data_IF_679278066362
#
_entry.id   IF_679278066362
#
_cell.length_a   1.000
_cell.length_b   1.000
_cell.length_c   1.000
_cell.angle_alpha   90.00
_cell.angle_beta   90.00
_cell.angle_gamma   90.00
#
_symmetry.space_group_name_H-M   'P 1'
#
loop_
_entity.id
_entity.type
_entity.pdbx_description
1 polymer ?
#
# COMPACT_ATOMS: atom_id res chain seq x y z
N UNK A 1 -30.45 86.59 19.87
CA UNK A 1 -29.50 87.32 19.13
C UNK A 1 -27.86 87.46 19.89
N UNK A 2 -27.11 87.67 19.32
CA UNK A 2 -25.17 88.20 19.87
C UNK A 2 -24.81 87.86 20.85
N UNK A 3 -23.33 87.01 20.64
CA UNK A 3 -22.17 87.71 20.41
C UNK A 3 -21.37 87.93 21.62
N UNK A 4 -20.07 87.03 21.05
CA UNK A 4 -18.72 87.70 21.29
C UNK A 4 -18.24 87.40 22.96
N UNK A 5 -17.08 86.94 23.30
CA UNK A 5 -15.96 87.16 23.02
C UNK A 5 -14.63 85.90 23.54
N UNK A 6 -13.63 86.03 22.54
CA UNK A 6 -12.03 85.62 22.81
C UNK A 6 -12.25 85.67 24.02
N UNK A 7 -11.38 84.10 24.74
CA UNK A 7 -10.18 84.10 26.13
C UNK A 7 -9.17 82.84 25.36
N UNK A 8 -7.90 83.35 25.06
CA UNK A 8 -7.05 82.15 24.76
C UNK A 8 -6.67 81.77 25.97
N UNK A 9 -6.31 80.58 26.27
CA UNK A 9 -5.81 80.13 27.47
C UNK A 9 -4.68 78.48 26.78
N UNK A 10 -4.28 78.38 26.46
CA UNK A 10 -3.21 76.96 26.06
C UNK A 10 -3.12 76.23 27.25
N UNK A 11 -4.20 74.97 26.94
CA UNK A 11 -4.04 73.57 27.86
C UNK A 11 -3.44 72.49 26.66
N UNK A 12 -1.91 72.16 27.76
CA UNK A 12 -1.08 70.75 27.09
C UNK A 12 -2.28 69.65 26.99
N UNK A 13 -2.51 68.99 25.92
CA UNK A 13 -3.36 67.88 25.73
C UNK A 13 -2.11 66.53 25.95
N UNK A 14 -2.02 65.93 26.95
CA UNK A 14 -1.53 64.76 27.13
C UNK A 14 -2.23 63.67 25.83
N UNK A 15 -1.67 63.66 24.93
CA UNK A 15 -2.04 62.75 23.40
C UNK A 15 -1.72 60.90 24.70
N UNK A 16 -2.83 60.17 24.89
CA UNK A 16 -2.68 59.07 25.00
C UNK A 16 -3.11 58.38 23.81
N UNK A 17 -1.65 58.04 23.08
CA UNK A 17 -2.18 57.16 22.18
C UNK A 17 -1.99 55.82 22.46
N UNK A 18 -2.99 54.83 22.26
CA UNK A 18 -3.76 53.71 22.72
C UNK A 18 -3.58 53.29 21.66
N UNK A 19 -2.23 52.43 21.68
CA UNK A 19 -1.62 51.55 20.80
C UNK A 19 -2.75 50.15 20.50
N UNK A 20 -3.35 50.38 20.05
CA UNK A 20 -4.68 48.62 19.45
C UNK A 20 -3.38 47.77 19.11
N UNK A 21 -2.64 46.84 19.63
CA UNK A 21 -1.85 45.73 19.24
C UNK A 21 -2.94 44.84 18.61
N UNK A 22 -2.99 45.19 17.29
CA UNK A 22 -4.02 43.94 16.64
C UNK A 22 -3.24 42.71 16.71
N UNK A 23 -2.74 41.94 17.39
CA UNK A 23 -2.53 40.82 17.46
C UNK A 23 -3.32 40.17 16.39
N UNK A 24 -2.62 39.72 15.03
CA UNK A 24 -2.55 39.13 14.13
C UNK A 24 -2.09 37.58 14.55
N UNK A 25 -2.95 36.93 15.09
CA UNK A 25 -3.09 35.40 15.21
C UNK A 25 -2.76 35.14 13.47
N UNK A 26 -1.41 34.76 13.06
CA UNK A 26 -1.26 33.98 11.82
C UNK A 26 -1.56 32.55 12.28
N UNK A 27 -2.82 32.29 11.68
CA UNK A 27 -3.37 31.01 11.87
C UNK A 27 -2.38 30.23 11.34
N UNK A 28 -1.13 29.36 11.05
CA UNK A 28 -0.64 28.84 10.03
C UNK A 28 -1.66 27.54 9.30
N UNK A 29 -1.58 28.17 7.88
CA UNK A 29 -2.58 27.47 7.49
C UNK A 29 -1.90 26.37 7.04
N UNK A 30 -2.64 25.27 7.70
CA UNK A 30 -2.12 23.70 7.02
C UNK A 30 -1.83 23.52 5.80
N UNK A 31 -0.42 23.27 5.65
CA UNK A 31 -0.12 22.67 4.51
C UNK A 31 -0.75 21.24 4.00
N UNK A 32 -0.73 21.63 2.85
CA UNK A 32 -1.45 20.29 1.71
C UNK A 32 -0.53 19.48 1.25
N UNK A 33 -0.34 18.02 1.11
CA UNK A 33 0.22 17.41 0.75
C UNK A 33 0.30 17.62 -0.77
N UNK A 34 1.66 17.23 -1.92
CA UNK A 34 1.25 17.52 -3.27
C UNK A 34 -0.12 16.39 -3.58
N UNK A 35 -0.89 15.54 -3.03
CA UNK A 35 -1.91 15.29 -3.96
C UNK A 35 -3.19 15.68 -3.07
N UNK A 36 -3.00 16.73 -1.98
CA UNK A 36 -3.82 17.64 -1.46
C UNK A 36 -4.62 17.37 -0.05
N UNK A 37 -3.71 16.12 0.36
CA UNK A 37 -5.00 15.63 1.50
C UNK A 37 -4.05 16.58 2.31
N UNK A 38 -4.82 16.55 3.37
CA UNK A 38 -4.51 17.42 4.87
C UNK A 38 -4.20 16.63 6.00
N UNK A 39 -2.30 16.58 6.26
CA UNK A 39 -1.85 15.50 7.43
C UNK A 39 -2.43 15.68 8.55
N UNK A 40 -3.14 16.51 9.10
CA UNK A 40 -3.50 16.69 10.23
C UNK A 40 -4.80 15.76 10.56
N UNK A 41 -5.43 15.09 9.75
CA UNK A 41 -6.76 14.76 9.60
C UNK A 41 -6.39 12.59 9.59
N UNK A 42 -4.65 12.82 9.82
CA UNK A 42 -4.41 11.58 10.49
C UNK A 42 -3.92 11.80 11.75
N UNK A 43 -3.42 13.13 12.30
CA UNK A 43 -3.27 13.15 13.56
C UNK A 43 -4.28 12.32 14.74
N UNK A 44 -3.64 11.41 15.29
CA UNK A 44 -4.59 10.56 16.69
C UNK A 44 -3.77 10.09 17.23
N UNK A 45 -4.87 9.19 18.07
CA UNK A 45 -4.18 8.25 18.71
C UNK A 45 -4.96 6.99 19.31
N UNK A 46 -4.32 6.08 18.24
CA UNK A 46 -4.79 4.41 18.39
C UNK A 46 -4.27 3.65 19.27
N UNK A 47 -4.59 2.35 20.30
CA UNK A 47 -3.76 1.64 21.03
C UNK A 47 -3.19 1.79 22.15
N UNK A 48 -3.01 3.46 22.41
CA UNK A 48 -2.19 4.39 23.06
C UNK A 48 -0.70 4.99 22.49
N UNK A 49 -0.55 4.25 21.28
CA UNK A 49 0.10 4.81 20.11
C UNK A 49 0.25 6.14 19.54
N UNK A 50 0.74 7.02 18.91
CA UNK A 50 0.41 8.28 17.95
C UNK A 50 0.35 7.58 16.80
N UNK A 51 -0.65 8.12 16.04
CA UNK A 51 -0.50 7.93 14.56
C UNK A 51 -0.42 8.93 13.70
N UNK A 52 0.16 9.33 12.80
CA UNK A 52 0.28 10.81 11.98
C UNK A 52 0.25 9.92 10.49
N UNK A 53 0.50 10.92 9.48
CA UNK A 53 1.00 11.11 8.12
C UNK A 53 2.75 11.30 8.16
N UNK A 54 3.21 11.10 7.23
CA UNK A 54 4.76 11.24 7.09
C UNK A 54 5.24 11.22 5.52
N UNK A 55 5.77 12.38 5.14
CA UNK A 55 6.01 12.48 3.93
C UNK A 55 7.24 12.14 3.18
N UNK A 56 7.92 11.85 2.49
CA UNK A 56 8.72 11.58 2.05
C UNK A 56 8.83 12.07 0.69
N UNK A 57 9.73 12.46 0.40
CA UNK A 57 10.32 13.50 -0.92
C UNK A 57 11.86 12.74 -1.49
N UNK A 58 11.34 13.26 -2.99
CA UNK A 58 12.86 13.84 -3.82
C UNK A 58 13.04 15.00 -4.33
N UNK A 59 14.41 15.16 -4.88
CA UNK A 59 14.24 16.64 -5.93
C UNK A 59 13.56 16.34 -7.18
N UNK A 60 13.26 15.27 -7.75
CA UNK A 60 12.58 15.14 -8.85
C UNK A 60 11.08 14.73 -8.91
N UNK A 61 10.48 15.41 -8.46
CA UNK A 61 9.28 15.45 -7.91
C UNK A 61 8.19 14.33 -7.15
N UNK A 62 8.82 13.48 -7.15
CA UNK A 62 8.61 12.45 -6.27
C UNK A 62 7.68 12.50 -4.92
N UNK A 63 6.66 12.69 -4.53
CA UNK A 63 6.12 12.76 -3.17
C UNK A 63 5.06 11.51 -3.15
N UNK A 64 5.81 10.60 -1.50
CA UNK A 64 5.07 9.34 -1.05
C UNK A 64 4.73 10.09 0.71
N UNK A 65 3.16 9.95 0.74
CA UNK A 65 2.57 9.85 2.15
C UNK A 65 1.84 8.59 2.84
N UNK A 66 2.84 8.42 4.07
CA UNK A 66 2.68 7.27 4.55
C UNK A 66 2.20 7.09 6.39
N UNK A 67 0.88 6.54 6.32
CA UNK A 67 0.69 6.57 7.51
C UNK A 67 1.14 5.09 8.42
N UNK A 68 1.54 5.99 9.85
CA UNK A 68 2.21 4.12 10.38
C UNK A 68 0.75 3.26 11.56
N UNK A 69 -0.19 4.19 11.02
CA UNK A 69 -1.46 2.84 11.36
C UNK A 69 -1.36 1.99 9.89
N UNK A 70 -1.18 1.05 9.88
CA UNK A 70 -0.96 -0.31 8.89
C UNK A 70 0.04 -0.36 8.03
N UNK A 71 0.56 0.54 8.50
CA UNK A 71 2.28 0.79 7.36
C UNK A 71 1.94 1.69 6.01
N UNK A 72 0.87 2.47 5.24
CA UNK A 72 -0.20 2.16 4.43
C UNK A 72 0.89 3.81 3.93
N UNK A 73 0.98 3.60 2.15
CA UNK A 73 1.41 4.15 1.30
C UNK A 73 -0.13 4.79 0.95
N UNK A 74 -0.88 5.88 1.72
CA UNK A 74 -1.83 6.65 1.51
C UNK A 74 -1.65 7.70 0.10
N UNK A 75 -0.56 7.99 -0.73
CA UNK A 75 -0.70 8.64 -1.71
C UNK A 75 0.62 8.66 -2.23
N UNK A 76 0.82 8.60 -2.96
CA UNK A 76 2.10 8.26 -4.44
C UNK A 76 2.20 9.18 -5.61
N UNK A 77 2.69 10.56 -5.19
CA UNK A 77 2.75 11.70 -6.70
C UNK A 77 4.08 11.27 -7.42
N UNK A 78 3.88 11.18 -8.54
CA UNK A 78 4.40 11.42 -9.50
C UNK A 78 4.50 12.25 -11.12
N UNK A 79 5.33 12.96 -11.11
CA UNK A 79 5.16 13.72 -13.05
C UNK A 79 4.64 12.85 -13.80
N UNK A 80 3.83 13.28 -13.84
CA UNK A 80 2.76 13.16 -15.79
C UNK A 80 3.64 13.37 -16.71
N UNK A 81 3.59 12.73 -17.97
CA UNK A 81 4.13 13.17 -19.63
C UNK A 81 4.20 15.20 -19.59
N UNK A 82 3.03 15.75 -19.45
CA UNK A 82 3.39 17.22 -19.16
C UNK A 82 3.69 17.85 -17.76
N UNK A 83 4.94 16.73 -16.59
CA UNK A 83 5.25 17.43 -15.91
C UNK A 83 4.41 17.68 -14.61
N UNK A 84 2.55 17.56 -14.57
CA UNK A 84 1.61 17.30 -13.52
C UNK A 84 2.08 16.70 -12.90
N UNK A 85 1.90 16.71 -11.32
CA UNK A 85 1.95 16.00 -10.15
C UNK A 85 0.55 15.05 -10.27
N UNK A 86 1.13 13.70 -10.36
CA UNK A 86 -0.36 12.99 -10.38
C UNK A 86 -0.08 12.10 -9.45
N UNK A 87 -1.18 11.62 -8.46
CA UNK A 87 -1.43 10.32 -7.91
C UNK A 87 -1.77 9.20 -8.09
N UNK A 88 -1.05 8.25 -7.99
CA UNK A 88 -1.19 7.18 -8.67
C UNK A 88 -1.59 6.19 -7.73
N UNK A 89 -1.97 6.42 -6.25
CA UNK A 89 -2.53 4.97 -5.72
C UNK A 89 -4.05 5.44 -4.47
N UNK A 90 -4.85 4.64 -4.89
CA UNK A 90 -6.06 4.89 -3.80
C UNK A 90 -5.57 4.79 -2.36
N UNK A 91 -7.07 5.41 -2.26
CA UNK A 91 -6.81 5.48 -0.32
C UNK A 91 -7.92 6.39 -0.26
N UNK A 92 -7.97 6.44 1.48
CA UNK A 92 -8.86 7.12 2.15
C UNK A 92 -8.15 9.14 2.64
N UNK A 93 -8.90 9.75 2.97
CA UNK A 93 -8.71 11.14 3.32
C UNK A 93 -8.03 11.55 4.39
N UNK A 94 -8.52 10.10 5.50
CA UNK A 94 -7.95 10.65 6.55
C UNK A 94 -8.11 9.03 7.67
N UNK A 95 -7.52 9.07 8.60
CA UNK A 95 -7.42 8.20 9.72
C UNK A 95 -8.21 7.27 9.99
N UNK A 96 -9.56 8.04 10.44
CA UNK A 96 -11.10 7.71 11.27
C UNK A 96 -11.26 6.37 9.73
N UNK A 97 -11.69 6.78 8.33
CA UNK A 97 -12.06 5.54 7.45
C UNK A 97 -10.65 4.84 7.45
N UNK A 98 -9.52 4.63 7.37
CA UNK A 98 -8.64 3.63 7.42
C UNK A 98 -8.94 2.88 8.63
N UNK A 99 -9.18 3.15 9.80
CA UNK A 99 -9.13 2.54 11.30
C UNK A 99 -10.83 1.65 11.21
N UNK A 100 -11.90 2.35 10.89
CA UNK A 100 -12.86 1.49 10.63
C UNK A 100 -13.03 0.28 9.69
N UNK A 101 -12.85 -1.13 9.96
CA UNK A 101 -12.66 -2.44 9.75
C UNK A 101 -14.34 -2.23 9.21
N UNK A 102 -15.02 -2.07 9.31
CA UNK A 102 -16.18 -2.09 9.25
C UNK A 102 -17.10 -1.54 7.92
N UNK A 103 -17.41 -0.14 8.00
CA UNK A 103 -17.51 0.48 7.35
C UNK A 103 -16.78 0.86 5.84
N UNK A 104 -15.62 0.71 6.10
CA UNK A 104 -14.67 1.38 5.51
C UNK A 104 -13.70 0.17 5.42
N UNK A 105 -13.77 -1.25 4.91
CA UNK A 105 -12.66 -2.29 5.07
C UNK A 105 -12.14 -1.78 4.06
N UNK A 106 -10.63 -1.46 4.36
CA UNK A 106 -9.45 -1.90 2.85
C UNK A 106 -8.21 -2.48 3.17
N UNK A 107 -7.23 -2.56 2.52
CA UNK A 107 -5.98 -3.24 2.33
C UNK A 107 -5.14 -1.70 1.80
N UNK A 108 -5.73 -0.63 1.18
CA UNK A 108 -4.92 0.67 0.61
C UNK A 108 -3.82 0.82 1.62
N UNK A 109 -2.61 0.64 0.26
CA UNK A 109 -1.20 1.01 0.58
C UNK A 109 -0.53 -0.11 1.94
N UNK A 110 -1.07 -0.84 2.20
CA UNK A 110 -0.89 -1.34 3.72
C UNK A 110 0.48 -2.01 3.28
N UNK A 111 1.01 -2.11 4.41
CA UNK A 111 2.28 -2.83 4.84
C UNK A 111 1.73 -4.45 5.54
N UNK A 112 1.62 -5.57 4.57
CA UNK A 112 0.86 -6.91 5.14
C UNK A 112 1.38 -7.57 5.69
N UNK A 113 0.97 -8.31 6.87
CA UNK A 113 1.56 -8.90 7.76
C UNK A 113 1.15 -9.58 8.95
N UNK A 114 1.04 -10.97 9.37
CA UNK A 114 2.11 -11.65 9.46
C UNK A 114 2.44 -12.27 8.22
N UNK A 115 1.51 -12.36 7.63
CA UNK A 115 1.55 -13.48 6.80
C UNK A 115 0.58 -13.06 5.52
N UNK A 116 1.03 -12.52 4.08
CA UNK A 116 0.57 -11.72 2.85
C UNK A 116 -0.32 -12.98 2.40
N UNK A 117 -1.60 -12.68 1.88
CA UNK A 117 -2.17 -13.21 1.08
C UNK A 117 -2.82 -14.87 1.96
N UNK A 118 -3.27 -15.35 1.20
CA UNK A 118 -4.09 -16.76 1.79
C UNK A 118 -2.81 -18.09 1.94
N UNK A 119 -3.58 -18.64 3.77
CA UNK A 119 -3.28 -19.91 4.18
C UNK A 119 -4.52 -20.73 4.30
N UNK A 120 -4.87 -21.58 3.42
CA UNK A 120 -5.91 -22.67 3.37
C UNK A 120 -6.33 -23.07 4.93
N UNK A 121 -7.87 -22.61 4.75
CA UNK A 121 -8.54 -23.36 5.85
C UNK A 121 -8.05 -22.51 7.49
N UNK A 122 -7.35 -21.53 7.03
CA UNK A 122 -5.94 -21.25 8.48
C UNK A 122 -5.65 -22.08 8.95
N UNK A 123 -5.40 -23.29 8.14
CA UNK A 123 -4.76 -24.64 9.03
C UNK A 123 -2.72 -24.34 8.83
N UNK A 124 -2.01 -24.35 10.16
CA UNK A 124 -0.54 -24.16 9.96
C UNK A 124 -0.10 -25.25 10.61
N UNK A 125 1.05 -26.09 10.35
CA UNK A 125 1.71 -26.71 11.25
C UNK A 125 3.01 -26.03 10.96
N UNK A 126 3.48 -25.75 12.48
CA UNK A 126 5.14 -25.84 12.76
C UNK A 126 5.80 -26.57 13.64
N UNK A 127 6.34 -26.93 13.52
CA UNK A 127 7.35 -27.75 14.44
C UNK A 127 6.67 -29.11 14.82
N UNK A 128 5.64 -29.60 13.56
CA UNK A 128 4.88 -31.27 14.03
C UNK A 128 3.69 -30.64 14.66
N UNK A 129 3.45 -29.31 14.90
CA UNK A 129 2.09 -28.94 15.90
C UNK A 129 1.22 -27.96 14.92
N UNK A 130 -0.22 -28.35 14.94
CA UNK A 130 -1.22 -27.85 13.85
C UNK A 130 -1.33 -26.68 14.84
N UNK A 131 -1.51 -25.42 14.12
CA UNK A 131 -2.45 -23.96 14.77
C UNK A 131 -3.46 -23.54 13.69
N UNK A 132 -4.61 -23.10 14.56
CA UNK A 132 -5.71 -22.78 13.56
C UNK A 132 -5.46 -21.69 13.78
N UNK A 133 -5.20 -20.89 12.64
CA UNK A 133 -5.98 -19.34 12.60
C UNK A 133 -7.12 -19.02 12.18
N UNK A 134 -6.94 -17.75 12.74
CA UNK A 134 -8.77 -17.22 12.21
C UNK A 134 -8.90 -17.10 10.52
N UNK A 135 -9.98 -17.51 10.64
CA UNK A 135 -10.69 -17.87 8.79
C UNK A 135 -11.46 -16.43 8.59
N UNK A 136 -11.03 -15.31 8.24
CA UNK A 136 -11.65 -13.76 8.12
C UNK A 136 -11.94 -13.90 6.36
N UNK A 137 -11.54 -14.71 5.72
CA UNK A 137 -11.95 -13.97 4.19
C UNK A 137 -12.25 -16.25 3.47
N UNK A 138 -13.89 -16.28 3.10
CA UNK A 138 -14.12 -17.23 2.24
C UNK A 138 -13.74 -18.91 2.89
N UNK A 139 -13.32 -18.23 4.37
CA UNK A 139 -13.42 -19.73 5.42
C UNK A 139 -11.72 -20.36 5.23
N UNK A 140 -10.78 -18.72 4.91
CA UNK A 140 -9.30 -19.37 4.94
C UNK A 140 -8.65 -17.79 5.94
N UNK A 141 -7.49 -18.16 6.05
CA UNK A 141 -6.77 -16.64 6.80
C UNK A 141 -6.17 -15.80 5.64
N UNK A 142 -6.90 -14.96 5.63
CA UNK A 142 -5.96 -13.93 4.67
C UNK A 142 -5.30 -12.78 5.57
N UNK A 143 -4.19 -12.25 4.97
CA UNK A 143 -3.25 -11.59 5.33
C UNK A 143 -3.11 -11.23 6.70
N UNK A 144 -3.29 -12.28 7.26
CA UNK A 144 -2.32 -12.40 8.78
C UNK A 144 -3.27 -12.70 10.23
N UNK A 145 -5.14 -12.42 9.31
CA UNK A 145 -6.45 -12.71 10.08
C UNK A 145 -7.22 -11.77 10.28
N UNK A 146 -7.91 -11.29 11.18
CA UNK A 146 -9.14 -9.97 11.25
C UNK A 146 -8.17 -8.71 11.85
N UNK A 147 -7.70 -9.05 12.65
CA UNK A 147 -6.24 -7.93 13.57
C UNK A 147 -4.71 -7.95 12.85
N UNK A 148 -4.43 -8.17 11.76
CA UNK A 148 -3.10 -8.27 10.86
C UNK A 148 -2.67 -6.84 11.06
N UNK A 149 -1.57 -7.15 10.37
CA UNK A 149 -0.87 -5.71 10.87
C UNK A 149 -1.02 -4.69 9.93
N UNK A 150 -1.64 -4.59 8.98
CA UNK A 150 -2.57 -3.63 8.13
C UNK A 150 -3.71 -2.59 9.34
N UNK A 151 -3.90 -3.46 10.23
CA UNK A 151 -4.99 -2.89 11.69
C UNK A 151 -4.34 -2.44 12.85
N UNK A 152 -2.50 -2.18 12.85
CA UNK A 152 -2.39 -1.96 13.81
C UNK A 152 -1.59 -0.56 13.49
N UNK A 153 -0.80 -0.24 14.72
CA UNK A 153 0.14 0.76 14.80
C UNK A 153 1.53 0.92 14.80
N UNK A 154 2.19 1.05 13.88
CA UNK A 154 3.77 0.84 14.04
C UNK A 154 4.54 1.75 14.61
N UNK A 155 5.61 1.56 15.76
CA UNK A 155 6.43 2.67 15.90
C UNK A 155 7.39 3.36 14.59
N UNK A 156 7.25 4.76 14.59
CA UNK A 156 7.63 5.09 13.35
C UNK A 156 8.78 6.24 13.74
N UNK A 157 10.03 5.91 12.91
CA UNK A 157 11.11 6.87 13.16
C UNK A 157 11.66 7.54 11.28
N UNK A 158 11.40 8.49 11.31
CA UNK A 158 11.86 9.52 10.08
C UNK A 158 13.15 10.06 10.28
N UNK A 159 14.27 9.52 9.87
CA UNK A 159 15.90 9.74 10.08
C UNK A 159 16.26 10.83 9.08
N UNK A 160 15.24 11.01 7.70
CA UNK A 160 15.34 12.41 6.87
C UNK A 160 14.31 11.96 5.77
N UNK A 161 14.09 13.01 4.90
CA UNK A 161 13.11 13.61 4.26
C UNK A 161 13.01 12.60 2.92
N UNK A 162 13.81 11.49 3.15
CA UNK A 162 13.19 10.46 2.16
C UNK A 162 13.18 8.94 2.24
N UNK A 163 13.13 9.06 3.57
CA UNK A 163 13.06 7.80 4.73
C UNK A 163 12.40 7.24 5.94
N UNK A 164 11.31 6.46 5.65
CA UNK A 164 10.36 5.84 7.00
C UNK A 164 10.80 4.92 7.22
N UNK A 165 11.24 4.48 8.88
CA UNK A 165 11.54 3.15 9.56
C UNK A 165 10.68 3.06 10.42
N UNK A 166 9.27 1.82 9.69
CA UNK A 166 8.29 1.56 10.87
C UNK A 166 8.14 0.05 11.27
N UNK A 167 8.17 -0.26 12.60
CA UNK A 167 8.62 -1.33 13.39
C UNK A 167 7.23 -1.66 14.24
N UNK A 168 7.33 -2.88 14.15
CA UNK A 168 5.97 -3.80 14.77
C UNK A 168 6.28 -4.50 15.49
N UNK A 169 5.62 -4.98 16.46
CA UNK A 169 6.11 -6.23 17.39
C UNK A 169 5.00 -6.69 17.41
N UNK A 170 5.22 -8.08 16.74
CA UNK A 170 3.37 -9.06 16.92
C UNK A 170 3.69 -10.30 18.09
N UNK A 171 3.39 -10.20 19.31
CA UNK A 171 2.95 -11.20 20.01
C UNK A 171 3.20 -12.90 19.80
N UNK A 172 3.70 -13.62 20.70
CA UNK A 172 3.49 -14.98 20.64
C UNK A 172 2.01 -15.49 20.64
N UNK A 173 1.27 -16.32 19.73
CA UNK A 173 -0.12 -16.07 19.86
C UNK A 173 -1.10 -14.95 18.83
N UNK A 174 -0.43 -14.13 18.42
CA UNK A 174 -0.88 -12.67 17.49
C UNK A 174 -1.51 -13.72 16.82
N UNK A 175 -3.21 -13.69 16.23
CA UNK A 175 -3.77 -13.96 15.26
C UNK A 175 -3.43 -15.64 15.27
N UNK A 176 -3.20 -16.21 16.72
CA UNK A 176 -2.46 -17.52 16.64
C UNK A 176 -1.55 -18.40 16.13
N UNK A 177 -0.95 -17.23 15.33
CA UNK A 177 0.04 -17.26 15.04
C UNK A 177 1.32 -17.70 15.65
N UNK A 178 2.55 -18.61 15.68
CA UNK A 178 3.26 -19.14 17.04
C UNK A 178 4.57 -18.12 16.69
N UNK A 179 5.06 -18.33 18.11
CA UNK A 179 6.36 -17.21 17.84
C UNK A 179 5.98 -15.55 18.48
N UNK A 180 7.01 -14.66 18.61
CA UNK A 180 6.68 -13.34 19.25
C UNK A 180 7.63 -13.46 17.60
N UNK A 181 7.10 -12.30 16.76
CA UNK A 181 8.12 -11.50 15.34
C UNK A 181 8.11 -10.14 15.72
N UNK A 182 9.58 -9.48 15.70
CA UNK A 182 9.60 -8.08 15.75
C UNK A 182 9.67 -7.69 13.76
N UNK A 183 8.78 -7.01 13.25
CA UNK A 183 9.36 -6.86 12.01
C UNK A 183 9.62 -4.66 11.60
N UNK A 184 10.26 -4.94 10.68
CA UNK A 184 10.69 -3.37 10.18
C UNK A 184 10.37 -3.92 8.74
N UNK A 185 9.51 -2.34 8.30
CA UNK A 185 9.33 -1.94 6.85
C UNK A 185 9.90 -1.16 6.92
N UNK A 186 11.15 -0.42 6.18
CA UNK A 186 11.33 0.56 5.75
C UNK A 186 11.29 1.56 4.16
N UNK A 187 10.83 2.15 3.77
CA UNK A 187 10.68 3.21 3.17
C UNK A 187 11.43 3.95 2.66
N UNK A 188 12.02 4.37 1.40
CA UNK A 188 12.95 4.73 1.01
C UNK A 188 12.44 5.71 -0.37
N UNK A 189 12.08 7.05 -0.22
CA UNK A 189 12.37 7.74 -1.71
C UNK A 189 13.52 8.01 -2.35
N UNK A 190 14.03 7.12 -3.56
CA UNK A 190 15.13 6.94 -4.45
C UNK A 190 15.11 8.62 -5.45
N UNK A 191 16.16 9.09 -5.79
CA UNK A 191 16.30 10.15 -6.30
C UNK A 191 15.90 9.90 -8.21
N UNK A 192 16.10 8.72 -8.54
CA UNK A 192 15.60 8.09 -9.58
C UNK A 192 13.83 7.84 -9.80
N UNK A 193 13.28 8.40 -9.04
CA UNK A 193 11.87 7.98 -8.77
C UNK A 193 11.46 6.70 -8.54
N UNK A 194 12.18 6.33 -7.44
CA UNK A 194 11.77 4.83 -7.42
C UNK A 194 11.14 4.95 -5.20
N UNK A 195 9.98 4.46 -5.24
CA UNK A 195 9.84 3.86 -4.16
C UNK A 195 10.35 2.65 -3.39
N UNK A 196 11.27 2.43 -3.01
CA UNK A 196 12.30 1.26 -2.48
C UNK A 196 11.32 1.13 -1.04
N UNK A 197 11.36 -0.18 -0.88
CA UNK A 197 10.59 -0.84 0.43
C UNK A 197 11.58 -2.54 0.90
N UNK A 198 11.61 -2.39 2.00
CA UNK A 198 12.16 -3.69 2.38
C UNK A 198 11.90 -4.00 3.77
N UNK A 199 11.52 -5.61 3.58
CA UNK A 199 10.79 -5.92 4.98
C UNK A 199 12.06 -6.61 5.62
N UNK A 200 11.98 -6.34 7.11
CA UNK A 200 13.16 -7.26 8.21
C UNK A 200 12.02 -7.85 8.59
N UNK A 201 12.53 -9.46 9.50
CA UNK A 201 11.86 -9.46 10.46
C UNK A 201 12.74 -10.97 10.78
N UNK A 202 12.72 -10.63 12.27
CA UNK A 202 13.32 -11.76 13.29
C UNK A 202 12.24 -12.65 14.44
N UNK A 203 12.24 -14.27 14.84
CA UNK A 203 11.61 -14.26 15.54
C UNK A 203 12.49 -14.92 16.70
N UNK A 204 11.51 -15.48 17.69
CA UNK A 204 11.96 -16.22 19.29
C UNK A 204 11.55 -17.14 19.23
N UNK A 205 10.45 -18.16 18.28
CA UNK A 205 10.31 -19.09 17.89
C UNK A 205 10.01 -19.67 16.35
N UNK A 206 10.15 -20.37 15.60
CA UNK A 206 10.02 -21.00 14.53
C UNK A 206 8.42 -20.72 13.95
N UNK A 207 7.78 -20.00 13.01
CA UNK A 207 6.89 -19.27 12.38
C UNK A 207 7.02 -18.78 11.00
N UNK A 208 6.13 -18.22 10.18
CA UNK A 208 5.82 -18.20 8.90
C UNK A 208 5.85 -16.75 9.01
N UNK A 209 6.88 -15.87 7.97
CA UNK A 209 6.28 -14.78 7.99
C UNK A 209 6.35 -14.44 6.32
N UNK A 210 5.26 -13.92 5.85
CA UNK A 210 5.41 -13.30 4.29
C UNK A 210 4.84 -11.71 4.45
N UNK A 211 5.24 -11.02 3.75
CA UNK A 211 5.09 -9.37 3.66
C UNK A 211 4.93 -8.87 2.23
N UNK A 212 4.32 -8.13 2.22
CA UNK A 212 3.95 -7.39 0.64
C UNK A 212 3.39 -5.91 1.06
N UNK A 213 3.49 -5.08 0.19
CA UNK A 213 3.15 -4.03 0.22
C UNK A 213 1.96 -4.29 -0.75
N UNK A 214 0.54 -3.37 0.06
CA UNK A 214 -0.90 -3.67 -0.94
C UNK A 214 -1.08 -2.26 -1.29
N UNK A 215 -0.49 -1.29 -1.96
CA UNK A 215 -0.55 -0.48 -2.98
C UNK A 215 -1.72 -1.03 -4.27
N UNK A 216 -2.68 0.32 -4.23
CA UNK A 216 -3.65 -0.06 -4.90
C UNK A 216 -3.55 0.84 -6.52
N UNK A 217 -2.67 0.93 -7.64
CA UNK A 217 -1.92 1.53 -8.45
C UNK A 217 -3.36 1.97 -9.50
N UNK A 218 -3.29 3.39 -9.85
CA UNK A 218 -4.02 4.19 -10.80
C UNK A 218 -3.48 5.00 -11.21
N UNK A 219 -2.70 4.68 -12.75
CA UNK A 219 -1.57 5.52 -13.45
C UNK A 219 -2.14 6.25 -14.07
N UNK A 220 -3.41 6.35 -14.31
CA UNK A 220 -4.22 7.47 -15.41
C UNK A 220 -4.59 8.54 -14.53
N UNK A 221 -4.36 8.33 -13.25
CA UNK A 221 -4.62 9.60 -12.42
C UNK A 221 -6.01 10.11 -12.20
N UNK A 222 -7.23 9.35 -12.42
CA UNK A 222 -8.15 9.78 -12.35
C UNK A 222 -9.14 8.44 -12.11
N UNK A 223 -9.03 8.63 -10.85
CA UNK A 223 -9.75 6.92 -10.10
C UNK A 223 -11.20 7.06 -10.08
N UNK A 224 -12.32 7.93 -10.47
CA UNK A 224 -13.02 8.12 -10.70
C UNK A 224 -14.12 7.21 -12.11
N UNK A 225 -12.63 6.45 -13.00
CA UNK A 225 -13.11 5.53 -13.89
C UNK A 225 -12.27 4.32 -13.69
N UNK A 226 -12.34 3.01 -14.44
CA UNK A 226 -11.71 1.71 -14.73
C UNK A 226 -10.69 2.00 -15.15
N UNK A 227 -9.34 1.15 -14.68
CA UNK A 227 -8.28 1.06 -14.99
C UNK A 227 -7.45 0.03 -15.75
N UNK A 228 -8.48 -0.34 -16.80
CA UNK A 228 -8.30 -1.76 -17.08
C UNK A 228 -7.80 -1.21 -18.98
N UNK A 229 -7.59 0.10 -19.21
CA UNK A 229 -6.59 0.67 -20.42
C UNK A 229 -5.27 0.07 -19.97
N UNK A 230 -5.22 0.56 -18.44
CA UNK A 230 -3.31 0.19 -18.70
C UNK A 230 -2.98 -1.35 -18.91
N UNK A 231 -1.43 -1.00 -19.62
CA UNK A 231 -1.13 -1.87 -20.11
C UNK A 231 -0.27 -2.84 -19.23
N UNK A 232 -0.38 -4.13 -18.79
CA UNK A 232 0.48 -4.94 -18.03
C UNK A 232 1.53 -5.69 -18.45
N UNK A 233 2.51 -5.90 -18.02
CA UNK A 233 3.68 -7.25 -18.27
C UNK A 233 3.99 -7.49 -17.32
N UNK A 234 3.84 -9.14 -17.39
CA UNK A 234 4.53 -9.72 -16.41
C UNK A 234 5.55 -11.06 -16.69
N UNK A 235 6.53 -10.70 -15.85
CA UNK A 235 7.99 -12.01 -16.21
C UNK A 235 7.98 -13.32 -16.02
N UNK A 236 6.85 -13.81 -16.16
CA UNK A 236 6.46 -15.19 -15.66
C UNK A 236 6.09 -16.01 -16.63
N UNK A 237 6.61 -17.49 -16.25
CA UNK A 237 5.74 -18.43 -17.78
C UNK A 237 4.71 -19.10 -17.16
N UNK A 238 4.66 -19.02 -15.60
CA UNK A 238 3.64 -19.87 -14.85
C UNK A 238 2.51 -19.00 -14.08
N UNK A 239 1.47 -19.74 -13.42
CA UNK A 239 0.82 -18.72 -12.34
C UNK A 239 0.24 -19.82 -11.51
N UNK A 240 -0.43 -19.51 -10.45
CA UNK A 240 -1.05 -20.61 -9.15
C UNK A 240 -2.65 -20.33 -9.68
N UNK A 241 -2.98 -21.01 -10.27
CA UNK A 241 -4.44 -21.18 -10.49
C UNK A 241 -5.40 -21.56 -8.92
N UNK A 242 -6.03 -20.50 -8.93
CA UNK A 242 -7.50 -20.74 -7.46
C UNK A 242 -8.59 -21.36 -7.92
N UNK A 243 -9.10 -21.33 -6.90
CA UNK A 243 -10.43 -21.74 -6.95
C UNK A 243 -11.83 -20.79 -7.10
N UNK A 244 -12.68 -20.70 -6.38
CA UNK A 244 -13.89 -20.15 -6.29
C UNK A 244 -13.60 -19.36 -4.98
N UNK A 245 -12.83 -19.36 -4.25
CA UNK A 245 -12.58 -19.29 -2.74
C UNK A 245 -11.25 -18.44 -2.77
N UNK A 246 -10.76 -18.70 -3.76
CA UNK A 246 -9.51 -17.50 -3.98
C UNK A 246 -8.35 -18.59 -3.52
N UNK A 247 -8.43 -19.53 -3.24
CA UNK A 247 -7.70 -20.42 -2.69
C UNK A 247 -6.94 -21.36 -3.71
N UNK A 248 -5.39 -21.07 -3.36
CA UNK A 248 -4.60 -21.92 -5.10
C UNK A 248 -4.92 -23.28 -4.67
N UNK A 249 -4.88 -24.22 -6.13
CA UNK A 249 -5.43 -25.47 -6.09
C UNK A 249 -4.16 -26.19 -5.61
N UNK A 250 -2.95 -25.47 -5.45
CA UNK A 250 -1.67 -26.12 -5.08
C UNK A 250 -0.80 -26.52 -6.68
N UNK A 251 -1.55 -26.40 -7.76
CA UNK A 251 -0.69 -26.62 -9.06
C UNK A 251 -0.08 -25.27 -9.89
N UNK A 252 0.89 -25.61 -10.25
CA UNK A 252 1.55 -24.49 -10.93
C UNK A 252 1.38 -24.93 -12.51
N UNK A 253 0.78 -23.99 -13.06
CA UNK A 253 0.23 -24.04 -14.85
C UNK A 253 0.76 -22.83 -15.51
N UNK A 254 1.05 -23.47 -16.93
CA UNK A 254 1.75 -22.15 -17.74
C UNK A 254 0.94 -21.42 -18.10
N UNK A 255 1.39 -19.71 -18.67
CA UNK A 255 0.40 -18.82 -18.80
C UNK A 255 -0.18 -18.86 -20.52
N UNK A 256 0.49 -19.98 -20.92
CA UNK A 256 0.92 -19.54 -22.55
C UNK A 256 -0.26 -20.08 -23.02
N UNK A 257 -0.69 -19.58 -24.24
CA UNK A 257 -2.58 -19.34 -24.35
C UNK A 257 -3.48 -19.10 -23.81
N UNK A 258 -3.65 -18.88 -22.88
CA UNK A 258 -4.37 -18.21 -21.69
C UNK A 258 -4.66 -16.68 -21.88
N UNK A 259 -5.30 -15.89 -21.17
CA UNK A 259 -5.93 -14.65 -20.66
C UNK A 259 -5.07 -13.98 -19.49
N UNK A 260 -3.84 -15.53 -18.95
CA UNK A 260 -3.36 -15.04 -17.75
C UNK A 260 -1.28 -14.51 -18.71
N UNK A 261 -1.31 -14.80 -19.94
CA UNK A 261 -0.06 -14.58 -20.69
C UNK A 261 0.25 -13.21 -20.92
N UNK A 262 0.59 -12.38 -19.63
CA UNK A 262 1.20 -10.76 -19.78
C UNK A 262 2.92 -11.17 -19.86
N UNK A 263 3.06 -11.78 -20.32
CA UNK A 263 4.51 -12.02 -21.28
C UNK A 263 5.16 -11.10 -22.69
N UNK A 264 3.80 -10.40 -23.17
CA UNK A 264 4.17 -9.07 -23.54
C UNK A 264 2.71 -8.47 -22.90
N UNK A 265 3.30 -7.65 -23.16
CA UNK A 265 2.74 -6.00 -22.73
C UNK A 265 1.29 -5.85 -23.15
N UNK A 266 0.43 -5.97 -22.86
CA UNK A 266 -1.08 -5.67 -23.45
C UNK A 266 -1.69 -4.75 -22.39
N UNK A 267 -2.97 -4.29 -23.00
CA UNK A 267 -4.19 -3.69 -22.03
C UNK A 267 -4.78 -4.76 -21.18
N UNK A 268 -5.41 -5.08 -20.15
CA UNK A 268 -5.86 -5.91 -19.23
C UNK A 268 -7.04 -5.47 -19.76
N UNK A 269 -7.73 -4.54 -20.30
CA UNK A 269 -9.23 -4.89 -20.73
C UNK A 269 -9.40 -5.81 -21.75
N UNK A 270 -7.98 -6.15 -22.77
CA UNK A 270 -8.40 -7.31 -23.65
C UNK A 270 -8.97 -8.91 -23.34
N UNK A 271 -8.23 -9.20 -22.31
CA UNK A 271 -8.88 -10.58 -21.46
C UNK A 271 -9.38 -10.71 -20.32
N UNK A 272 -9.38 -9.60 -19.14
CA UNK A 272 -10.28 -9.47 -17.95
C UNK A 272 -11.45 -9.84 -18.21
N UNK A 273 -12.22 -9.85 -19.17
CA UNK A 273 -13.31 -10.22 -19.73
C UNK A 273 -14.05 -11.21 -20.35
N UNK A 274 -12.94 -12.18 -20.40
CA UNK A 274 -12.93 -13.29 -20.74
C UNK A 274 -12.87 -14.63 -19.53
N UNK A 275 -14.56 -14.47 -19.45
CA UNK A 275 -15.24 -15.45 -18.48
C UNK A 275 -15.42 -16.86 -19.08
N UNK A 276 -15.10 -17.00 -20.17
CA UNK A 276 -14.54 -18.34 -20.98
C UNK A 276 -13.82 -19.50 -20.14
N UNK A 277 -12.82 -18.26 -19.70
CA UNK A 277 -11.48 -18.83 -18.62
C UNK A 277 -11.73 -18.75 -17.23
N UNK A 278 -11.82 -20.26 -16.85
CA UNK A 278 -12.18 -21.08 -15.02
C UNK A 278 -11.78 -19.50 -14.42
N UNK A 279 -10.58 -19.54 -14.47
CA UNK A 279 -9.73 -18.09 -13.55
C UNK A 279 -10.25 -16.85 -13.44
N UNK A 280 -10.50 -16.08 -14.45
CA UNK A 280 -11.09 -15.02 -14.63
C UNK A 280 -12.83 -15.13 -13.87
N UNK A 281 -13.44 -16.13 -14.61
CA UNK A 281 -15.07 -16.30 -13.86
C UNK A 281 -15.00 -16.18 -12.79
N UNK A 282 -14.14 -17.04 -12.10
CA UNK A 282 -14.09 -17.40 -10.26
C UNK A 282 -13.48 -16.16 -9.87
N UNK A 283 -12.54 -15.23 -10.38
CA UNK A 283 -12.28 -14.37 -9.98
C UNK A 283 -13.02 -12.17 -10.60
N UNK A 284 -13.76 -12.77 -10.87
CA UNK A 284 -14.08 -11.56 -11.92
C UNK A 284 -13.17 -10.49 -12.11
N UNK A 285 -11.84 -10.87 -12.47
CA UNK A 285 -11.17 -10.63 -13.06
C UNK A 285 -9.91 -10.90 -12.78
N UNK A 286 -8.61 -10.67 -12.67
CA UNK A 286 -7.46 -10.79 -11.70
C UNK A 286 -7.19 -10.68 -10.42
N UNK A 287 -7.32 -11.97 -9.83
CA UNK A 287 -6.85 -12.45 -8.26
C UNK A 287 -5.38 -13.44 -8.09
N UNK A 288 -4.78 -13.67 -8.74
CA UNK A 288 -3.89 -14.68 -8.80
C UNK A 288 -2.24 -14.66 -8.75
N UNK A 289 -1.32 -15.08 -8.60
CA UNK A 289 -0.26 -15.12 -8.21
C UNK A 289 0.58 -16.08 -9.39
N UNK A 290 1.83 -15.09 -10.70
CA UNK A 290 2.48 -15.30 -11.05
C UNK A 290 3.45 -15.82 -10.08
N UNK A 291 4.04 -16.98 -11.28
CA UNK A 291 5.41 -17.34 -10.82
C UNK A 291 6.42 -16.59 -11.05
N UNK A 292 7.42 -15.88 -10.38
CA UNK A 292 8.63 -15.02 -11.21
C UNK A 292 9.66 -15.84 -12.10
N UNK A 293 10.05 -15.29 -13.08
CA UNK A 293 11.21 -16.16 -13.95
C UNK A 293 12.46 -15.32 -13.44
N UNK A 294 11.97 -14.15 -12.63
CA UNK A 294 13.52 -13.49 -11.80
C UNK A 294 13.62 -14.26 -10.56
N UNK A 295 12.91 -15.47 -10.27
CA UNK A 295 13.05 -16.24 -8.97
C UNK A 295 13.85 -17.43 -9.59
N UNK A 296 15.25 -17.63 -9.51
CA UNK A 296 15.79 -19.36 -9.39
C UNK A 296 16.37 -19.58 -8.60
N UNK A 297 16.77 -21.04 -8.46
CA UNK A 297 17.34 -21.52 -7.27
C UNK A 297 17.15 -21.27 -5.98
N UNK A 298 15.73 -21.20 -5.75
CA UNK A 298 15.74 -20.51 -4.49
C UNK A 298 16.29 -18.59 -3.82
N UNK A 299 16.38 -17.91 -4.94
CA UNK A 299 16.70 -16.49 -4.82
C UNK A 299 16.24 -15.91 -6.27
N UNK A 300 15.94 -14.30 -5.64
CA UNK A 300 15.15 -13.31 -6.51
C UNK A 300 16.42 -12.67 -7.64
N UNK A 301 16.50 -11.91 -8.08
CA UNK A 301 16.75 -11.43 -8.83
C UNK A 301 16.04 -9.70 -9.04
N UNK A 302 16.57 -9.18 -8.02
CA UNK A 302 15.71 -7.60 -7.51
C UNK A 302 16.33 -6.46 -8.44
N UNK A 303 17.20 -6.79 -9.43
CA UNK A 303 18.01 -5.99 -10.32
C UNK A 303 17.43 -6.18 -12.02
N UNK A 304 16.28 -6.77 -11.92
CA UNK A 304 15.36 -7.23 -13.30
C UNK A 304 14.28 -6.67 -12.88
N UNK A 305 13.27 -6.30 -14.03
CA UNK A 305 11.88 -5.95 -14.27
C UNK A 305 11.07 -7.14 -14.33
N UNK A 306 10.47 -7.61 -13.01
CA UNK A 306 9.40 -8.73 -12.39
C UNK A 306 8.24 -8.40 -13.39
N UNK A 307 7.66 -7.16 -13.51
CA UNK A 307 6.30 -6.99 -13.79
C UNK A 307 6.34 -5.16 -14.03
N UNK A 308 5.75 -4.75 -15.13
CA UNK A 308 5.26 -3.35 -15.26
C UNK A 308 4.23 -2.81 -15.54
N UNK A 309 3.48 -1.93 -15.10
CA UNK A 309 2.24 -1.06 -15.23
C UNK A 309 2.33 0.01 -16.46
N UNK A 310 1.18 0.26 -17.62
CA UNK A 310 1.73 1.57 -17.80
C UNK A 310 0.73 2.25 -18.33
N UNK A 311 0.60 3.68 -18.26
CA UNK A 311 -0.81 3.95 -18.74
C UNK A 311 -0.42 5.42 -19.93
N UNK A 312 -1.20 4.93 -21.00
CA UNK A 312 -1.33 5.62 -22.46
C UNK A 312 -1.63 7.07 -22.23
N UNK A 313 -2.24 7.51 -20.78
CA UNK A 313 -3.25 8.48 -20.43
C UNK A 313 -1.95 9.34 -20.41
N UNK A 314 -1.75 9.20 -19.07
CA UNK A 314 -0.16 10.17 -18.54
C UNK A 314 0.79 9.65 -19.05
N UNK A 315 0.86 8.59 -20.03
CA UNK A 315 2.57 8.39 -20.04
C UNK A 315 3.20 7.76 -18.76
N UNK A 316 2.93 7.43 -17.57
CA UNK A 316 3.65 6.75 -16.48
C UNK A 316 3.39 5.53 -16.75
N UNK A 317 5.08 5.27 -16.87
CA UNK A 317 5.39 3.81 -16.29
C UNK A 317 5.52 3.60 -15.00
N UNK A 318 5.30 2.22 -14.42
CA UNK A 318 6.14 1.35 -13.18
C UNK A 318 6.58 0.22 -13.88
N UNK A 319 7.74 0.38 -13.53
CA UNK A 319 8.57 -0.73 -13.19
C UNK A 319 8.70 -1.18 -11.88
N UNK A 320 8.44 -2.75 -11.58
CA UNK A 320 8.35 -3.51 -10.30
C UNK A 320 9.34 -4.26 -10.36
N UNK A 321 10.45 -4.52 -9.39
CA UNK A 321 11.65 -5.69 -8.80
C UNK A 321 11.48 -6.04 -7.65
N UNK A 322 11.79 -7.30 -7.37
CA UNK A 322 11.73 -8.09 -5.93
C UNK A 322 12.47 -9.13 -6.28
N UNK A 323 13.06 -9.54 -4.95
CA UNK A 323 13.70 -10.64 -4.33
C UNK A 323 12.81 -12.07 -4.61
N UNK A 324 11.18 -11.66 -4.24
CA UNK A 324 10.56 -12.39 -3.74
C UNK A 324 9.85 -13.58 -5.13
N UNK A 325 9.83 -14.88 -4.46
CA UNK A 325 9.32 -15.82 -5.62
C UNK A 325 7.79 -15.58 -6.61
N UNK A 326 7.14 -14.65 -6.57
CA UNK A 326 5.59 -14.45 -6.94
C UNK A 326 5.34 -12.84 -6.48
N UNK A 327 4.31 -12.59 -7.72
CA UNK A 327 3.72 -11.38 -7.35
C UNK A 327 2.24 -11.76 -7.91
N UNK A 328 1.32 -11.14 -6.64
CA UNK A 328 -0.29 -11.09 -6.93
C UNK A 328 -0.81 -9.92 -7.60
N UNK A 329 -1.06 -10.51 -8.82
CA UNK A 329 -1.72 -9.10 -9.71
C UNK A 329 -3.39 -9.17 -8.61
N UNK A 330 -3.99 -8.27 -8.84
CA UNK A 330 -4.71 -8.00 -8.25
C UNK A 330 -5.67 -6.40 -8.97
N UNK A 331 -7.06 -7.02 -9.54
CA UNK A 331 -7.23 -5.82 -10.42
C UNK A 331 -8.31 -4.86 -10.13
N UNK A 332 -8.69 -4.78 -8.47
CA UNK A 332 -9.44 -4.31 -7.67
C UNK A 332 -11.14 -4.55 -8.06
N UNK A 333 -11.48 -5.76 -8.15
CA UNK A 333 -12.50 -6.81 -8.45
C UNK A 333 -13.71 -6.28 -7.38
N UNK A 334 -13.19 -6.37 -6.35
CA UNK A 334 -14.44 -5.54 -5.31
C UNK A 334 -14.55 -4.47 -4.71
N UNK A 335 -13.39 -3.61 -5.47
CA UNK A 335 -13.87 -2.22 -5.63
C UNK A 335 -15.55 -1.96 -6.04
N UNK A 336 -16.36 -0.51 -5.77
CA UNK A 336 -17.30 -0.34 -6.35
C UNK A 336 -18.08 0.02 -5.53
N UNK A 337 -18.24 -0.20 -4.37
CA UNK A 337 -18.98 -0.17 -3.04
C UNK A 337 -19.77 0.96 -2.51
N UNK A 338 -19.49 1.96 -3.57
CA UNK A 338 -20.06 3.45 -3.46
C UNK A 338 -19.84 3.96 -2.28
N UNK A 339 -18.46 3.44 -0.89
CA UNK A 339 -18.18 4.09 -0.18
C UNK A 339 -17.20 5.35 -0.52
N UNK A 340 -17.34 7.01 0.01
CA UNK A 340 -16.59 7.58 -0.84
C UNK A 340 -15.42 7.56 -0.44
N UNK A 341 -14.12 7.43 -1.12
CA UNK A 341 -12.44 7.54 -0.40
C UNK A 341 -11.81 8.82 -0.58
N UNK A 342 -11.08 8.42 -0.85
CA UNK A 342 -10.10 9.95 -1.23
C UNK A 342 -10.79 10.92 -2.53
N UNK A 343 -9.95 12.14 -1.50
CA UNK A 343 -11.49 13.41 -2.47
C UNK A 343 -12.92 12.92 -2.58
N UNK A 344 -13.52 12.28 -1.70
CA UNK A 344 -14.83 11.80 -1.99
C UNK A 344 -15.29 11.19 -2.97
N UNK A 345 -14.31 10.58 -3.78
CA UNK A 345 -14.89 9.96 -5.32
C UNK A 345 -14.80 8.28 -4.35
N UNK A 346 -15.68 7.96 -5.23
CA UNK A 346 -16.35 6.69 -4.89
C UNK A 346 -15.43 5.62 -6.25
N UNK A 347 -14.97 5.19 -5.51
CA UNK A 347 -14.05 4.56 -6.47
C UNK A 347 -15.07 3.01 -7.25
N UNK A 348 -15.06 2.75 -8.68
CA UNK A 348 -15.62 2.01 -9.66
C UNK A 348 -14.62 0.29 -9.27
N UNK A 349 -15.79 -0.53 -9.89
CA UNK A 349 -14.94 -2.00 -10.18
C UNK A 349 -13.68 -1.69 -10.97
N UNK A 350 -12.80 -2.50 -11.10
CA UNK A 350 -11.58 -2.73 -11.71
C UNK A 350 -10.92 -0.89 -11.87
N UNK A 351 -11.01 -0.51 -11.03
CA UNK A 351 -9.89 1.26 -11.16
C UNK A 351 -8.40 0.82 -10.85
N UNK A 352 -7.91 0.02 -10.31
CA UNK A 352 -6.90 -0.35 -10.34
C UNK A 352 -6.00 -1.53 -10.24
N UNK A 353 -5.15 -1.73 -10.36
CA UNK A 353 -3.79 -3.26 -10.26
C UNK A 353 -3.06 -2.75 -8.88
N UNK A 354 -3.20 -4.07 -8.20
CA UNK A 354 -1.80 -4.21 -7.00
C UNK A 354 -1.14 -5.30 -7.62
N UNK A 355 0.44 -4.91 -7.72
CA UNK A 355 1.22 -5.01 -7.64
C UNK A 355 2.01 -5.99 -6.14
N UNK A 356 1.66 -7.15 -5.68
CA UNK A 356 2.35 -7.83 -4.41
C UNK A 356 3.57 -8.53 -4.57
N UNK A 357 4.44 -8.60 -4.27
CA UNK A 357 5.53 -9.02 -4.16
C UNK A 357 5.48 -10.42 -2.75
N UNK A 358 5.68 -11.47 -2.90
CA UNK A 358 5.03 -12.44 -2.05
C UNK A 358 6.06 -13.88 -2.37
N UNK A 359 5.47 -14.61 -1.18
CA UNK A 359 5.40 -16.11 -1.36
C UNK A 359 4.30 -16.32 -1.78
N UNK A 360 4.54 -17.50 -2.61
CA UNK A 360 2.74 -18.20 -3.36
C UNK A 360 2.04 -18.27 -2.19
N UNK A 361 0.89 -18.22 -2.20
CA UNK A 361 -0.46 -18.32 -1.27
C UNK A 361 0.06 -19.71 -1.25
N UNK A 362 -0.58 -20.02 0.26
CA UNK A 362 -0.38 -20.90 1.07
C UNK A 362 0.62 -22.31 0.92
N UNK A 363 1.57 -21.27 0.76
CA UNK A 363 3.31 -22.12 0.65
C UNK A 363 3.46 -22.41 1.94
N UNK A 364 3.07 -22.40 3.35
CA UNK A 364 3.18 -22.82 4.33
C UNK A 364 3.04 -24.81 4.53
N UNK A 365 1.91 -24.94 3.39
CA UNK A 365 1.17 -26.08 2.98
C UNK A 365 1.32 -26.60 1.55
N UNK A 366 2.46 -26.24 1.18
CA UNK A 366 3.21 -26.67 0.14
C UNK A 366 4.65 -26.82 0.03
N UNK A 367 4.88 -28.40 0.21
CA UNK A 367 6.50 -28.71 0.55
C UNK A 367 7.33 -28.47 -0.20
N UNK A 368 6.98 -28.56 -1.31
CA UNK A 368 7.52 -27.84 -2.92
C UNK A 368 7.98 -26.62 -3.30
N UNK A 369 6.95 -25.56 -2.78
CA UNK A 369 6.76 -24.37 -2.29
C UNK A 369 8.14 -23.32 -2.29
N UNK A 370 8.35 -22.30 -2.58
CA UNK A 370 9.59 -21.22 -2.03
C UNK A 370 8.89 -20.93 -0.50
N UNK A 371 9.75 -21.82 0.76
CA UNK A 371 9.41 -21.75 2.41
C UNK A 371 9.09 -20.43 2.68
N UNK A 372 8.04 -20.16 3.83
CA UNK A 372 8.10 -18.72 4.24
C UNK A 372 8.09 -18.78 5.46
N UNK A 373 8.94 -20.19 6.31
CA UNK A 373 9.53 -20.52 7.66
C UNK A 373 10.56 -19.46 7.88
N UNK A 374 10.85 -19.06 9.05
CA UNK A 374 11.33 -18.18 9.51
C UNK A 374 12.12 -19.25 11.28
N UNK A 375 13.23 -19.45 11.31
CA UNK A 375 13.53 -19.63 12.74
C UNK A 375 14.21 -18.60 13.87
N UNK A 376 14.51 -18.88 14.82
CA UNK A 376 15.15 -18.35 15.59
C UNK A 376 16.68 -18.12 15.26
N UNK A 377 16.95 -16.83 14.92
CA UNK A 377 18.79 -17.20 15.01
C UNK A 377 18.95 -16.28 13.17
N UNK A 378 17.65 -16.75 12.20
CA UNK A 378 17.46 -16.54 10.87
C UNK A 378 16.60 -14.80 10.67
N UNK A 379 17.05 -14.16 9.72
CA UNK A 379 16.44 -13.15 9.48
C UNK A 379 16.00 -13.41 8.30
N UNK A 380 14.24 -13.29 8.36
CA UNK A 380 13.95 -12.82 7.13
C UNK A 380 14.07 -10.66 6.39
N UNK A 381 14.22 -11.55 5.01
CA UNK A 381 14.61 -10.19 4.28
C UNK A 381 13.86 -10.35 3.06
N UNK A 382 12.83 -9.08 2.49
CA UNK A 382 11.88 -9.07 1.32
C UNK A 382 12.60 -7.94 0.90
N UNK A 383 12.52 -7.37 -0.20
CA UNK A 383 12.72 -6.34 -1.09
C UNK A 383 11.35 -6.10 -2.56
N UNK A 384 10.59 -5.14 -2.29
CA UNK A 384 10.16 -4.86 -3.81
C UNK A 384 10.87 -3.29 -3.94
N UNK A 385 10.69 -2.99 -4.90
CA UNK A 385 11.11 -1.38 -5.58
C UNK A 385 9.97 -1.00 -6.95
N UNK A 386 9.62 0.01 -6.83
CA UNK A 386 8.19 0.85 -7.18
C UNK A 386 9.01 1.64 -8.25
N UNK A 387 9.55 1.85 -9.54
CA UNK A 387 10.39 2.65 -10.28
C UNK A 387 9.36 3.32 -11.19
N UNK A 388 9.11 4.32 -11.40
CA UNK A 388 8.30 5.65 -11.91
C UNK A 388 9.02 6.36 -12.82
N UNK A 389 8.73 6.13 -14.34
CA UNK A 389 9.54 6.93 -15.19
C UNK A 389 7.78 6.87 -16.55
N UNK A 390 8.21 8.19 -17.42
CA UNK A 390 7.53 8.13 -18.57
C UNK A 390 8.15 7.49 -19.76
N UNK A 391 7.17 7.12 -20.47
CA UNK A 391 7.25 6.66 -21.38
C UNK A 391 6.61 7.35 -23.19
#
# INVERSE_FOLDING_TARGET
>A
IHERLVGSEMCIRDSVVTALMVSCTTGSKTQLTESGLNPTAFDTTINNKPVKLYTLKNANGMEVCITNFGGRVVSLCVPDKNGKPTDVVLGYDNIKQYADSVNSPSDYGSSVGRYANRINKGHLTVNGKDYQLPQNNFGHCLHGGPSGWMYQVYDAKQPNDSTLILTIVSPDGDNNFPGKVTATTTYTVLSNNTLDITFDATTDKETVVNMTNHSYFNLNGDPSKEGTNMVLYVNADNFTPADNTYMTTGEIKSVEGTPMDFRKAHAISETINDTTYDQIKNATGYDHNWCLNTYKDGKGDDTKVCASLYSPITGILLEMYTNEPGVQVYTGNFQGTGIACKHGIKYPKHVSVCLESQKYPDSPNKKDWPSPYLKPGEKYHSHVAYKFSIK
#
